data_IF_503448573239
#
_entry.id   IF_503448573239
#
_cell.length_a   1.000
_cell.length_b   1.000
_cell.length_c   1.000
_cell.angle_alpha   90.00
_cell.angle_beta   90.00
_cell.angle_gamma   90.00
#
_symmetry.space_group_name_H-M   'P 1'
#
loop_
_entity.id
_entity.type
_entity.pdbx_description
1 polymer ?
#
# COMPACT_ATOMS: atom_id res chain seq x y z
N UNK A 1 6.65 -0.64 2.37
CA UNK A 1 6.98 -1.28 1.48
C UNK A 1 5.67 -1.75 1.47
N UNK A 2 5.56 -2.72 0.64
CA UNK A 2 4.60 -3.36 0.17
C UNK A 2 4.74 -4.44 -0.32
N UNK A 3 3.93 -5.66 0.60
CA UNK A 3 3.77 -7.35 -0.69
C UNK A 3 1.98 -7.68 -0.37
N UNK A 4 2.06 -8.20 -1.37
CA UNK A 4 0.99 -9.02 -1.62
C UNK A 4 0.74 -10.39 -1.82
N UNK A 5 -0.44 -11.04 -1.29
CA UNK A 5 -0.57 -11.92 -0.54
C UNK A 5 -2.01 -13.24 -0.88
N UNK A 6 -1.77 -13.88 -1.71
CA UNK A 6 -3.17 -14.72 -2.00
C UNK A 6 -2.67 -16.06 -1.62
N UNK A 7 -4.01 -17.20 -1.08
CA UNK A 7 -3.88 -18.22 -1.07
C UNK A 7 -2.33 -18.36 0.23
N UNK A 8 -1.99 -17.63 1.16
CA UNK A 8 -0.65 -17.06 1.82
C UNK A 8 0.46 -17.63 1.46
N UNK A 9 0.47 -17.24 -0.14
CA UNK A 9 1.79 -16.85 -0.84
C UNK A 9 2.22 -15.21 -1.10
N UNK A 10 3.10 -15.06 -0.95
CA UNK A 10 3.47 -13.76 -1.70
C UNK A 10 3.70 -13.63 -2.89
N UNK A 11 2.48 -13.29 -3.71
CA UNK A 11 2.91 -13.01 -5.42
C UNK A 11 3.48 -11.69 -5.90
N UNK A 12 3.33 -10.73 -5.14
CA UNK A 12 4.46 -9.55 -4.87
C UNK A 12 4.72 -8.76 -4.15
N UNK A 13 5.84 -8.29 -3.95
CA UNK A 13 6.65 -6.88 -3.19
C UNK A 13 6.91 -5.75 -3.79
N UNK A 14 7.52 -5.07 -3.33
CA UNK A 14 7.76 -3.49 -3.92
C UNK A 14 8.08 -2.63 -2.97
N UNK A 15 8.51 -1.58 -2.97
CA UNK A 15 8.73 -0.52 -2.34
C UNK A 15 8.53 1.03 -3.17
N UNK A 16 8.63 2.43 -2.66
CA UNK A 16 8.42 3.08 -3.31
C UNK A 16 9.84 3.77 -4.49
N UNK A 17 9.43 4.23 -5.26
CA UNK A 17 10.50 4.10 -6.00
C UNK A 17 10.08 5.60 -7.52
N UNK A 18 9.89 6.71 -6.35
CA UNK A 18 9.27 8.03 -7.32
C UNK A 18 10.11 8.35 -7.43
N UNK A 19 11.40 8.52 -6.82
CA UNK A 19 12.45 9.21 -7.10
C UNK A 19 13.39 8.40 -8.06
N UNK A 20 13.65 7.31 -7.88
CA UNK A 20 14.31 6.33 -9.14
C UNK A 20 13.62 6.58 -10.86
N UNK A 21 12.13 6.03 -10.36
CA UNK A 21 11.90 6.03 -11.68
C UNK A 21 11.76 7.72 -12.35
N UNK A 22 11.69 9.18 -11.36
CA UNK A 22 11.06 10.43 -11.56
C UNK A 22 9.51 10.27 -11.89
N UNK A 23 8.82 9.50 -11.23
CA UNK A 23 7.15 9.37 -11.44
C UNK A 23 6.77 9.54 -9.94
N UNK A 24 5.42 10.15 -9.92
CA UNK A 24 5.07 10.89 -8.29
C UNK A 24 3.75 9.48 -8.22
N UNK A 25 3.54 8.87 -9.43
CA UNK A 25 2.58 7.63 -9.25
C UNK A 25 3.80 5.65 -8.83
N UNK A 26 4.58 6.45 -8.92
CA UNK A 26 5.58 4.63 -8.74
C UNK A 26 5.63 4.42 -6.68
N UNK A 27 4.43 4.44 -6.63
CA UNK A 27 4.24 4.24 -5.00
C UNK A 27 4.56 2.91 -4.53
N UNK A 28 4.58 1.78 -3.74
CA UNK A 28 4.82 0.73 -3.70
C UNK A 28 3.74 0.09 -4.12
N UNK A 29 2.59 0.80 -3.63
CA UNK A 29 1.09 -0.50 -3.94
C UNK A 29 0.84 -0.27 -5.16
N UNK A 30 1.33 0.90 -6.00
CA UNK A 30 0.89 0.90 -7.46
C UNK A 30 1.67 -0.11 -8.08
N UNK A 31 3.11 -0.26 -7.67
CA UNK A 31 3.95 -1.34 -8.14
C UNK A 31 3.63 -2.70 -7.91
N UNK A 32 3.05 -2.64 -6.47
CA UNK A 32 2.35 -4.20 -6.69
C UNK A 32 0.98 -4.58 -6.74
N UNK A 33 0.19 -3.93 -7.08
CA UNK A 33 -1.05 -4.03 -7.69
C UNK A 33 -0.59 -4.53 -9.16
N UNK A 34 0.14 -3.77 -9.89
CA UNK A 34 0.36 -4.02 -11.47
C UNK A 34 1.25 -5.81 -11.45
N UNK A 35 2.64 -5.62 -10.40
CA UNK A 35 3.31 -7.10 -10.20
C UNK A 35 1.87 -8.23 -9.98
N UNK A 36 1.10 -7.92 -9.09
CA UNK A 36 0.56 -9.60 -8.65
C UNK A 36 -0.94 -9.24 -10.02
N UNK A 37 -1.17 -8.41 -10.56
CA UNK A 37 -2.53 -9.05 -11.39
C UNK A 37 -1.52 -9.50 -12.31
N UNK A 38 -0.54 -8.99 -13.35
CA UNK A 38 0.80 -9.80 -13.97
C UNK A 38 0.75 -11.27 -13.39
N UNK A 39 1.35 -11.23 -12.36
CA UNK A 39 1.31 -12.67 -11.77
C UNK A 39 0.76 -13.81 -11.99
N UNK A 40 -0.77 -13.18 -11.61
CA UNK A 40 -2.21 -14.07 -11.62
C UNK A 40 -2.36 -14.12 -12.85
N UNK A 41 -2.22 -13.32 -14.07
CA UNK A 41 -2.72 -13.13 -15.71
C UNK A 41 -4.14 -12.34 -15.10
N UNK A 42 -4.82 -11.72 -14.31
CA UNK A 42 -5.86 -11.61 -14.00
C UNK A 42 -6.27 -9.94 -13.40
N UNK A 43 -7.14 -9.20 -13.93
CA UNK A 43 -7.36 -7.82 -13.82
C UNK A 43 -7.73 -7.46 -12.52
N UNK A 44 -8.86 -8.12 -11.90
CA UNK A 44 -8.96 -8.22 -10.19
C UNK A 44 -8.19 -9.20 -9.47
N UNK A 45 -7.90 -8.99 -8.10
CA UNK A 45 -7.42 -9.14 -6.99
C UNK A 45 -7.93 -9.83 -6.01
N UNK A 46 -9.03 -10.32 -6.20
CA UNK A 46 -10.54 -10.28 -5.70
C UNK A 46 -10.37 -11.35 -3.91
N UNK A 47 -9.10 -12.30 -4.33
CA UNK A 47 -8.58 -13.36 -3.08
C UNK A 47 -7.07 -12.49 -2.75
N UNK A 48 -6.65 -11.43 -3.17
CA UNK A 48 -5.56 -11.23 -2.43
C UNK A 48 -5.64 -9.91 -0.84
N UNK A 49 -4.50 -10.07 -0.33
CA UNK A 49 -4.38 -9.14 0.51
C UNK A 49 -3.15 -8.37 0.62
N UNK A 50 -3.25 -7.37 0.61
CA UNK A 50 -2.50 -5.62 0.51
C UNK A 50 -1.72 -5.78 1.83
N UNK A 51 -0.45 -5.85 1.93
CA UNK A 51 0.32 -5.41 3.59
C UNK A 51 1.12 -4.53 3.15
N UNK A 52 0.98 -3.20 3.64
CA UNK A 52 2.08 -2.01 3.75
C UNK A 52 1.98 -1.71 4.78
N UNK A 53 3.12 -1.07 4.54
CA UNK A 53 4.09 -0.61 6.23
C UNK A 53 3.71 1.09 6.65
N UNK A 54 2.49 1.76 5.52
CA UNK A 54 2.17 3.13 5.92
C UNK A 54 0.76 3.20 5.27
N UNK A 55 -0.30 3.81 6.00
CA UNK A 55 -2.12 3.84 5.74
C UNK A 55 -1.39 4.64 4.18
N UNK A 56 -2.07 3.77 3.05
CA UNK A 56 -2.42 4.23 1.69
C UNK A 56 -2.81 5.51 1.18
N UNK A 57 -2.52 6.56 0.60
CA UNK A 57 -2.38 7.56 0.26
C UNK A 57 -3.90 7.25 -0.59
N UNK A 58 -4.67 8.82 -0.54
CA UNK A 58 -5.65 8.88 -1.75
C UNK A 58 -5.84 7.96 -3.06
N UNK A 59 -4.76 7.98 -3.97
CA UNK A 59 -4.04 7.30 -5.24
C UNK A 59 -4.14 6.02 -4.95
N UNK A 60 -3.54 5.60 -4.11
CA UNK A 60 -3.06 4.08 -3.50
C UNK A 60 -4.73 3.52 -3.13
N UNK A 61 -5.28 4.00 -2.08
CA UNK A 61 -6.86 3.58 -1.82
C UNK A 61 -7.31 3.26 -3.15
N UNK A 62 -7.19 4.53 -4.25
CA UNK A 62 -8.38 4.17 -5.34
C UNK A 62 -8.04 2.93 -6.25
N UNK A 63 -6.92 3.32 -6.35
CA UNK A 63 -5.80 1.69 -7.39
C UNK A 63 -6.55 0.29 -6.40
N UNK A 64 -6.35 -0.03 -5.08
CA UNK A 64 -7.50 -0.69 -4.06
C UNK A 64 -8.59 -1.10 -4.41
N UNK A 65 -9.31 0.19 -4.64
CA UNK A 65 -10.61 0.22 -5.32
C UNK A 65 -10.86 -0.80 -6.18
N UNK A 66 -10.35 -0.24 -7.45
CA UNK A 66 -10.55 -0.87 -8.84
C UNK A 66 -10.11 -1.85 -8.69
N UNK A 67 -8.98 -2.27 -8.21
CA UNK A 67 -8.20 -3.98 -8.27
C UNK A 67 -8.97 -4.94 -7.69
N UNK A 68 -9.99 -4.24 -6.84
CA UNK A 68 -10.98 -5.21 -5.36
C UNK A 68 -10.48 -6.41 -4.98
N UNK A 69 -9.38 -5.14 -4.36
CA UNK A 69 -8.35 -6.21 -3.49
C UNK A 69 -9.27 -6.65 -2.05
N UNK A 70 -9.01 -7.91 -1.72
CA UNK A 70 -9.91 -8.48 -0.63
C UNK A 70 -10.25 -7.72 1.24
N UNK A 71 -8.63 -7.91 1.25
CA UNK A 71 -8.08 -7.00 2.33
C UNK A 71 -6.89 -6.13 2.05
N UNK A 72 -7.07 -4.73 2.82
CA UNK A 72 -6.04 -3.94 2.98
C UNK A 72 -5.41 -3.94 4.46
N UNK A 73 -3.94 -4.27 4.50
CA UNK A 73 -3.50 -4.26 6.19
C UNK A 73 -2.71 -3.04 6.36
N UNK A 74 -2.87 -2.60 7.04
CA UNK A 74 -1.66 -1.39 7.13
C UNK A 74 -0.77 -1.17 8.70
N UNK A 75 0.21 -0.96 8.71
CA UNK A 75 1.01 -0.32 9.72
C UNK A 75 0.57 0.64 10.46
N UNK A 76 1.38 1.76 9.90
CA UNK A 76 1.76 3.02 10.68
C UNK A 76 0.30 3.88 9.76
N UNK A 77 -0.44 4.66 10.74
CA UNK A 77 -1.41 5.46 10.13
C UNK A 77 -0.51 7.02 9.21
N UNK A 78 -0.72 7.55 8.18
CA UNK A 78 -0.81 8.64 8.07
C UNK A 78 -1.68 10.29 8.32
N UNK A 79 -0.87 11.04 9.13
CA UNK A 79 -1.78 11.51 9.38
C UNK A 79 -1.98 13.07 8.68
N UNK A 80 -1.02 13.36 7.38
CA UNK A 80 -1.27 14.25 6.90
C UNK A 80 -1.75 13.84 5.29
N UNK A 81 -1.46 12.62 4.43
CA UNK A 81 -1.56 12.20 3.49
C UNK A 81 -2.69 10.91 3.50
N UNK A 82 -2.71 10.29 4.65
CA UNK A 82 -3.73 8.72 4.73
C UNK A 82 -4.79 8.85 4.15
N UNK A 83 -5.24 8.38 3.17
CA UNK A 83 -6.66 8.06 2.72
C UNK A 83 -8.22 8.17 3.61
N UNK A 84 -7.86 7.78 4.85
CA UNK A 84 -9.18 8.09 5.91
C UNK A 84 -8.93 9.76 6.10
N UNK A 85 -8.69 10.79 6.19
CA UNK A 85 -8.49 12.13 5.68
C UNK A 85 -9.81 12.33 4.80
N UNK A 86 -10.09 11.58 3.67
CA UNK A 86 -11.12 11.85 3.25
C UNK A 86 -12.10 11.67 3.71
N UNK A 87 -13.54 12.28 3.80
CA UNK A 87 -14.84 12.12 3.92
C UNK A 87 -15.81 11.11 2.90
N UNK A 88 -15.27 10.95 1.88
CA UNK A 88 -15.41 10.19 0.76
C UNK A 88 -15.13 8.44 1.30
N UNK A 89 -15.75 7.59 0.98
CA UNK A 89 -15.34 6.26 1.13
C UNK A 89 -14.39 5.92 -0.69
N UNK A 90 -13.61 5.78 -0.29
CA UNK A 90 -12.27 5.54 -1.51
C UNK A 90 -12.11 4.29 -1.67
N UNK A 91 -12.63 3.32 -0.87
CA UNK A 91 -12.33 1.67 -0.90
C UNK A 91 -13.47 1.07 -1.19
N UNK A 92 -13.09 0.21 -1.75
CA UNK A 92 -14.52 -0.91 -2.39
C UNK A 92 -15.12 -1.18 -1.12
N UNK A 93 -16.51 -1.35 -0.96
CA UNK A 93 -17.31 -1.65 0.17
C UNK A 93 -17.03 -2.79 0.61
N UNK A 94 -16.86 -4.06 -0.17
CA UNK A 94 -16.16 -5.06 0.52
C UNK A 94 -14.54 -5.35 0.42
N UNK A 95 -13.69 -4.20 0.65
CA UNK A 95 -12.43 -4.70 0.73
C UNK A 95 -12.50 -4.77 2.27
N UNK A 96 -11.79 -5.09 3.35
CA UNK A 96 -11.48 -4.92 4.87
C UNK A 96 -10.33 -4.39 4.86
N UNK A 97 -10.30 -3.45 5.99
CA UNK A 97 -9.33 -2.53 6.01
C UNK A 97 -9.11 -2.85 7.91
N UNK A 98 -7.68 -3.39 8.18
CA UNK A 98 -7.07 -3.82 9.23
C UNK A 98 -5.88 -2.27 9.42
N UNK A 99 -5.88 -1.10 10.25
CA UNK A 99 -4.59 -0.99 10.64
C UNK A 99 -4.04 -0.78 11.83
N UNK A 100 -2.81 -0.47 12.07
CA UNK A 100 -2.03 -0.75 13.64
C UNK A 100 -1.19 -1.81 13.54
N UNK A 101 -1.40 -2.36 12.66
CA UNK A 101 0.27 -3.55 12.97
C UNK A 101 1.09 -3.60 12.40
N UNK A 102 1.94 -3.75 13.92
CA UNK A 102 3.39 -3.06 13.73
C UNK A 102 3.61 -2.00 13.84
N UNK A 103 2.76 -1.11 13.99
CA UNK A 103 2.85 0.28 14.02
C UNK A 103 3.87 0.96 14.40
N UNK A 104 4.55 0.62 15.97
CA UNK A 104 5.34 1.06 16.37
C UNK A 104 6.81 0.92 15.46
N UNK A 105 7.39 -0.25 15.09
CA UNK A 105 8.00 -0.70 14.31
C UNK A 105 8.21 0.05 12.75
N UNK A 106 6.97 0.34 11.89
CA UNK A 106 6.83 0.87 11.03
C UNK A 106 6.76 2.23 10.74
N UNK A 107 6.61 2.96 12.12
CA UNK A 107 6.40 4.66 12.10
C UNK A 107 8.23 4.86 12.72
N UNK A 108 9.02 4.01 13.43
CA UNK A 108 10.39 4.02 13.50
C UNK A 108 10.96 3.85 12.27
N UNK A 109 10.66 2.83 11.47
CA UNK A 109 11.64 2.40 10.18
C UNK A 109 11.36 3.94 9.05
N UNK A 110 10.20 4.60 9.65
CA UNK A 110 9.73 5.64 8.16
C UNK A 110 10.70 6.94 9.14
N UNK A 111 10.41 6.81 10.08
CA UNK A 111 11.21 8.32 11.04
C UNK A 111 12.73 8.50 11.01
N UNK A 112 13.36 7.15 10.78
CA UNK A 112 14.71 6.72 10.24
C UNK A 112 15.55 7.36 9.61
N UNK A 113 14.29 6.85 8.03
CA UNK A 113 14.55 6.98 6.93
C UNK A 113 14.30 8.63 6.42
N UNK A 114 13.42 9.63 6.79
CA UNK A 114 13.70 10.92 6.69
C UNK A 114 14.63 11.25 7.39
N UNK A 115 14.95 10.96 8.46
CA UNK A 115 15.99 11.25 9.12
C UNK A 115 17.36 11.56 8.95
N UNK A 116 17.55 9.94 8.27
CA UNK A 116 19.24 10.36 7.66
C UNK A 116 18.72 10.72 6.33
N UNK A 117 17.93 11.05 5.24
CA UNK A 117 17.71 12.31 4.14
C UNK A 117 17.90 13.39 4.70
N UNK A 118 17.70 14.50 5.80
CA UNK A 118 17.95 15.30 6.27
C UNK A 118 19.26 15.86 6.70
N UNK A 119 20.05 14.91 7.12
CA UNK A 119 21.71 15.06 7.48
C UNK A 119 22.67 14.92 6.52
N UNK A 120 22.22 14.41 5.05
CA UNK A 120 23.19 14.72 4.04
C UNK A 120 22.86 15.80 3.09
#
# INVERSE_FOLDING_TARGET
GVVIVCENKIIARAHNLTETLNDVTAHAEMQAITAATHFLGAKYLKECTLYVTLEPCIMCAGACFWSQLKSVIYGASDEKRGYRKTKIPVLHSKTQVLGGILENQCSTILKEYFKSKRSG
#
